data_IF_039862902372
#
_entry.id   IF_039862902372
#
_cell.length_a   1.000
_cell.length_b   1.000
_cell.length_c   1.000
_cell.angle_alpha   90.00
_cell.angle_beta   90.00
_cell.angle_gamma   90.00
#
_symmetry.space_group_name_H-M   'P 1'
#
loop_
_entity.id
_entity.type
_entity.pdbx_description
1 polymer ?
#
# COMPACT_ATOMS: atom_id res chain seq x y z
N UNK A 1 -37.26 25.45 -14.68
CA UNK A 1 -37.05 24.63 -13.12
C UNK A 1 -35.69 23.43 -13.35
N UNK A 2 -34.67 23.59 -13.32
CA UNK A 2 -33.16 22.86 -14.01
C UNK A 2 -32.18 23.28 -13.06
N UNK A 3 -32.27 24.82 -13.50
CA UNK A 3 -31.37 25.98 -12.56
C UNK A 3 -30.70 25.65 -10.61
N UNK A 4 -32.02 25.69 -10.32
CA UNK A 4 -32.61 25.48 -8.60
C UNK A 4 -31.87 23.64 -8.23
N UNK A 5 -32.37 22.99 -9.19
CA UNK A 5 -31.46 21.18 -9.06
C UNK A 5 -30.08 20.98 -8.33
N UNK A 6 -29.20 22.00 -9.71
CA UNK A 6 -27.82 22.07 -9.63
C UNK A 6 -27.06 22.62 -8.70
N UNK A 7 -27.69 23.69 -7.96
CA UNK A 7 -27.31 24.44 -7.31
C UNK A 7 -27.29 23.80 -5.78
N UNK A 8 -28.84 22.94 -5.49
CA UNK A 8 -29.05 22.38 -4.15
C UNK A 8 -28.08 20.82 -4.12
N UNK A 9 -27.93 20.64 -5.34
CA UNK A 9 -26.90 18.85 -5.42
C UNK A 9 -25.30 19.88 -5.18
N UNK A 10 -25.01 20.75 -5.43
CA UNK A 10 -23.47 21.05 -5.30
C UNK A 10 -23.11 21.26 -4.07
N UNK A 11 -24.63 22.08 -3.28
CA UNK A 11 -24.19 22.08 -2.37
C UNK A 11 -24.47 21.07 -0.98
N UNK A 12 -24.90 19.98 -1.65
CA UNK A 12 -25.15 18.85 -0.63
C UNK A 12 -23.97 17.94 -1.00
N UNK A 13 -23.20 17.87 -1.40
CA UNK A 13 -22.04 16.93 -1.59
C UNK A 13 -20.81 17.52 -1.12
N UNK A 14 -20.96 18.74 -0.69
CA UNK A 14 -19.50 19.64 -0.12
C UNK A 14 -19.39 19.06 1.47
N UNK A 15 -20.71 18.72 2.16
CA UNK A 15 -20.74 18.67 3.64
C UNK A 15 -20.39 17.31 4.41
N UNK A 16 -20.63 16.07 3.78
CA UNK A 16 -20.06 14.96 4.06
C UNK A 16 -19.48 13.98 4.88
N UNK A 17 -18.34 14.33 5.01
CA UNK A 17 -17.13 14.27 5.57
C UNK A 17 -16.27 15.12 6.54
N UNK A 18 -17.02 15.48 7.31
CA UNK A 18 -16.20 16.65 8.62
C UNK A 18 -15.63 15.15 9.48
N UNK A 19 -14.27 14.57 9.78
CA UNK A 19 -13.66 14.33 10.99
C UNK A 19 -13.90 14.65 12.09
N UNK A 20 -15.19 13.95 12.82
CA UNK A 20 -15.11 14.38 14.25
C UNK A 20 -13.47 14.25 15.60
N UNK A 21 -12.50 13.62 14.62
CA UNK A 21 -11.11 13.47 15.46
C UNK A 21 -10.36 15.21 15.36
N UNK A 22 -10.47 15.34 14.42
CA UNK A 22 -9.92 16.84 14.04
C UNK A 22 -10.79 17.79 13.89
N UNK A 23 -10.31 18.96 14.45
CA UNK A 23 -11.01 20.38 14.28
C UNK A 23 -10.63 20.33 13.06
N UNK A 24 -11.45 21.24 12.46
CA UNK A 24 -10.92 21.72 10.91
C UNK A 24 -10.07 22.98 11.15
N UNK A 25 -8.78 22.75 10.78
CA UNK A 25 -7.78 23.48 10.97
C UNK A 25 -7.82 24.33 9.77
N UNK A 26 -8.02 26.02 9.56
CA UNK A 26 -8.06 26.80 7.99
C UNK A 26 -6.71 26.97 8.05
N UNK A 27 -5.85 26.84 8.70
CA UNK A 27 -4.10 26.94 8.49
C UNK A 27 -3.94 26.29 6.86
N UNK A 28 -3.23 27.04 6.07
CA UNK A 28 -2.59 26.70 5.10
C UNK A 28 -2.31 25.39 5.25
N UNK A 29 -2.17 24.61 4.38
CA UNK A 29 -0.82 23.41 4.59
C UNK A 29 0.55 23.81 3.95
N UNK A 30 1.53 23.71 5.02
CA UNK A 30 3.22 24.03 4.43
C UNK A 30 3.23 23.55 2.73
N UNK A 31 3.78 24.19 2.08
CA UNK A 31 4.24 23.87 0.57
C UNK A 31 5.14 22.90 0.79
N UNK A 32 4.60 21.40 -0.30
CA UNK A 32 5.63 20.54 -0.08
C UNK A 32 6.86 21.28 -0.77
N UNK A 33 7.84 20.94 -0.23
CA UNK A 33 9.48 20.97 -0.66
C UNK A 33 9.22 20.42 -2.07
N UNK A 34 10.02 21.31 -3.20
CA UNK A 34 10.94 20.71 -4.24
C UNK A 34 11.86 19.58 -4.14
N UNK A 35 11.38 17.84 -4.41
CA UNK A 35 12.89 17.23 -4.68
C UNK A 35 13.17 17.08 -5.81
N UNK A 36 14.43 17.25 -6.21
CA UNK A 36 15.03 16.25 -7.62
C UNK A 36 15.31 15.04 -7.29
N UNK A 37 14.82 14.38 -8.05
CA UNK A 37 15.27 13.04 -8.03
C UNK A 37 16.06 12.73 -9.21
N UNK A 38 17.28 12.85 -8.47
CA UNK A 38 19.12 12.66 -9.34
C UNK A 38 18.79 11.33 -9.89
N UNK A 39 18.51 10.06 -9.24
CA UNK A 39 18.61 8.75 -9.59
C UNK A 39 17.36 7.88 -9.87
N UNK A 40 16.74 8.18 -10.70
CA UNK A 40 15.06 7.11 -10.30
C UNK A 40 15.89 5.99 -10.66
N UNK A 41 14.71 4.67 -9.64
CA UNK A 41 14.83 3.63 -9.77
C UNK A 41 14.42 2.74 -11.33
N UNK A 42 15.17 2.64 -11.58
CA UNK A 42 15.16 1.83 -13.09
C UNK A 42 14.57 0.71 -12.72
N UNK A 43 15.00 -0.43 -12.48
CA UNK A 43 14.78 -1.86 -12.09
C UNK A 43 14.97 -2.56 -10.72
N UNK A 44 13.89 -3.26 -10.32
CA UNK A 44 13.41 -4.41 -9.32
C UNK A 44 13.96 -5.95 -9.74
N UNK A 45 14.62 -6.29 -8.93
CA UNK A 45 14.93 -7.72 -9.36
C UNK A 45 14.69 -8.14 -7.99
N UNK A 46 13.71 -9.51 -8.13
CA UNK A 46 13.52 -10.30 -7.06
C UNK A 46 14.20 -11.63 -6.87
N UNK A 47 15.42 -12.22 -6.42
CA UNK A 47 15.86 -13.66 -6.26
C UNK A 47 15.30 -14.43 -5.32
N UNK A 48 14.97 -15.89 -5.83
CA UNK A 48 14.69 -17.09 -5.18
C UNK A 48 15.52 -16.73 -3.46
N UNK A 49 16.88 -16.78 -3.52
CA UNK A 49 17.60 -16.71 -2.14
C UNK A 49 17.00 -15.74 -1.24
N UNK A 50 16.79 -14.67 -1.68
CA UNK A 50 16.40 -13.44 -0.93
C UNK A 50 14.89 -13.77 -0.58
N UNK A 51 14.43 -14.11 -1.51
CA UNK A 51 12.35 -14.55 -0.62
C UNK A 51 12.78 -15.80 0.56
N UNK A 52 13.73 -16.46 -0.24
CA UNK A 52 13.38 -17.65 1.21
C UNK A 52 14.45 -17.16 2.71
N UNK A 53 14.98 -16.34 2.40
CA UNK A 53 15.99 -15.70 3.53
C UNK A 53 15.02 -14.51 4.26
N UNK A 54 13.95 -13.84 3.42
CA UNK A 54 12.99 -13.02 4.34
C UNK A 54 11.72 -13.77 4.51
N UNK A 55 11.76 -14.91 4.26
CA UNK A 55 10.42 -16.01 4.54
C UNK A 55 10.96 -16.84 5.87
N UNK A 56 12.28 -16.89 6.31
CA UNK A 56 13.45 -17.54 7.36
C UNK A 56 13.10 -16.59 8.26
N UNK A 57 13.85 -14.82 8.13
CA UNK A 57 13.45 -14.45 9.40
C UNK A 57 11.79 -13.47 9.88
N UNK A 58 10.90 -14.00 9.24
CA UNK A 58 9.67 -13.85 9.51
C UNK A 58 9.42 -14.04 11.37
N UNK A 59 9.10 -13.21 11.79
CA UNK A 59 8.73 -13.50 13.31
C UNK A 59 7.11 -14.50 13.28
N UNK A 60 7.21 -15.58 13.55
CA UNK A 60 6.23 -16.59 13.83
C UNK A 60 5.01 -16.10 14.88
N UNK A 61 5.37 -15.59 15.73
CA UNK A 61 4.70 -14.69 17.01
C UNK A 61 4.36 -13.54 16.21
N UNK A 62 4.18 -12.99 15.08
CA UNK A 62 3.05 -12.16 14.42
C UNK A 62 1.73 -12.17 14.38
N UNK A 63 1.39 -11.37 14.94
CA UNK A 63 -0.83 -11.61 14.56
C UNK A 63 -0.97 -11.90 12.80
N UNK A 64 -1.83 -12.90 13.24
CA UNK A 64 -2.28 -12.96 11.55
C UNK A 64 -3.24 -11.71 10.81
N UNK A 65 -2.33 -11.49 9.78
CA UNK A 65 -2.75 -10.44 8.94
C UNK A 65 -4.29 -10.52 8.48
N UNK A 66 -4.87 -9.81 7.67
CA UNK A 66 -6.39 -9.73 7.00
C UNK A 66 -6.28 -10.86 6.06
N UNK A 67 -4.99 -11.48 5.54
CA UNK A 67 -4.93 -12.23 4.15
C UNK A 67 -5.63 -13.96 5.19
N UNK A 68 -5.37 -13.89 6.43
CA UNK A 68 -5.28 -15.24 7.34
C UNK A 68 -3.99 -16.18 6.93
N UNK A 69 -3.15 -15.28 6.82
CA UNK A 69 -1.63 -16.35 6.35
C UNK A 69 -0.95 -16.47 7.63
N UNK A 70 -0.72 -17.15 8.15
CA UNK A 70 0.60 -17.76 9.52
C UNK A 70 1.46 -17.33 9.37
N UNK A 71 2.31 -16.33 9.57
CA UNK A 71 4.18 -16.40 9.42
C UNK A 71 4.77 -17.57 10.02
N UNK A 72 4.47 -17.91 10.87
CA UNK A 72 4.29 -19.38 11.56
C UNK A 72 4.81 -20.48 10.48
N UNK A 73 3.57 -20.65 9.56
CA UNK A 73 3.35 -21.77 8.67
C UNK A 73 4.95 -21.11 6.96
N UNK A 74 4.45 -19.65 7.00
CA UNK A 74 5.44 -19.48 5.49
C UNK A 74 6.86 -19.20 6.18
N UNK A 75 7.05 -19.61 7.24
CA UNK A 75 8.46 -19.47 8.04
C UNK A 75 8.90 -21.23 7.84
N UNK A 76 7.71 -21.74 8.14
CA UNK A 76 8.39 -23.34 7.92
C UNK A 76 8.23 -23.80 6.26
N UNK A 77 6.89 -23.62 5.85
CA UNK A 77 6.99 -24.02 3.84
C UNK A 77 8.45 -23.26 3.32
N UNK A 78 9.26 -22.22 3.80
CA UNK A 78 10.26 -21.16 3.34
C UNK A 78 10.76 -21.94 2.34
N UNK A 79 11.27 -22.96 1.86
CA UNK A 79 11.82 -23.66 0.97
C UNK A 79 10.84 -24.32 -0.38
N UNK A 80 9.83 -24.58 0.03
CA UNK A 80 8.56 -24.73 -0.86
C UNK A 80 8.11 -24.00 -1.90
N UNK A 81 7.76 -22.71 -1.11
CA UNK A 81 7.27 -21.04 -1.45
C UNK A 81 7.72 -20.38 -1.86
N UNK A 82 9.66 -20.47 -1.96
CA UNK A 82 10.21 -19.03 -2.12
C UNK A 82 10.07 -18.82 -3.80
N UNK A 83 10.34 -20.07 -4.51
CA UNK A 83 10.41 -20.14 -6.15
C UNK A 83 8.95 -19.33 -6.69
N UNK A 84 7.69 -20.56 -6.02
CA UNK A 84 6.32 -19.50 -6.53
C UNK A 84 6.41 -18.29 -6.03
N UNK A 85 6.53 -17.73 -4.69
CA UNK A 85 6.60 -16.63 -4.66
C UNK A 85 7.60 -15.61 -5.39
N UNK A 86 9.02 -15.95 -5.81
CA UNK A 86 9.72 -15.50 -7.02
C UNK A 86 9.23 -14.57 -8.01
N UNK A 87 8.16 -16.00 -8.80
CA UNK A 87 8.00 -16.14 -10.01
C UNK A 87 6.59 -15.08 -9.94
N UNK A 88 5.55 -15.13 -8.58
CA UNK A 88 4.69 -13.99 -8.61
C UNK A 88 5.22 -13.01 -8.33
N UNK A 89 6.11 -12.29 -7.34
CA UNK A 89 6.86 -10.95 -7.57
C UNK A 89 6.84 -10.57 -8.92
N UNK A 90 7.93 -11.36 -9.59
CA UNK A 90 8.72 -11.12 -10.91
C UNK A 90 7.54 -10.45 -12.11
N UNK A 91 6.46 -11.69 -11.99
CA UNK A 91 5.07 -11.00 -12.84
C UNK A 91 4.51 -9.91 -12.67
N UNK A 92 4.24 -9.31 -11.13
CA UNK A 92 3.45 -8.39 -10.72
C UNK A 92 4.15 -7.16 -11.14
N UNK A 93 5.93 -6.92 -11.11
CA UNK A 93 6.86 -6.27 -11.22
C UNK A 93 6.97 -5.85 -13.14
N UNK A 94 6.93 -7.10 -13.82
CA UNK A 94 7.24 -6.86 -15.62
C UNK A 94 5.82 -6.45 -15.76
N UNK A 95 4.49 -6.68 -15.15
CA UNK A 95 3.62 -6.12 -15.77
C UNK A 95 2.68 -4.44 -16.30
N UNK A 96 4.38 -3.35 -15.99
CA UNK A 96 3.93 -2.88 -16.50
C UNK A 96 4.25 -2.37 -18.23
#
# INVERSE_FOLDING_TARGET
MWIIIAVVSTIVNAVQFKSVFTPPDDTPLPEAPEYSIEEPLQKITVGASDVESSLKLLNPNKSIDPDKLDSQILKKTHAEIALPLTNMFKKSLDAE
#
